data_IF_090647771381
#
_entry.id   IF_090647771381
#
_cell.length_a   1.000
_cell.length_b   1.000
_cell.length_c   1.000
_cell.angle_alpha   90.00
_cell.angle_beta   90.00
_cell.angle_gamma   90.00
#
_symmetry.space_group_name_H-M   'P 1'
#
loop_
_entity.id
_entity.type
_entity.pdbx_description
1 polymer ?
#
# COMPACT_ATOMS: atom_id res chain seq x y z
N UNK A 1 -12.81 16.13 11.70
CA UNK A 1 -11.63 16.18 11.10
C UNK A 1 -11.37 14.90 10.21
N UNK A 2 -11.52 14.72 8.74
CA UNK A 2 -11.33 13.47 8.38
C UNK A 2 -10.28 12.79 8.35
N UNK A 3 -10.58 11.50 8.09
CA UNK A 3 -8.97 10.70 8.25
C UNK A 3 -8.28 10.28 7.05
N UNK A 4 -7.17 10.04 7.39
CA UNK A 4 -6.60 10.49 6.01
C UNK A 4 -5.99 8.47 5.91
N UNK A 5 -6.83 7.48 5.20
CA UNK A 5 -6.13 6.83 4.64
C UNK A 5 -4.85 5.97 4.06
N UNK A 6 -4.41 6.73 3.67
CA UNK A 6 -3.40 6.50 3.52
C UNK A 6 -2.01 6.98 4.21
N UNK A 7 -2.15 7.59 5.45
CA UNK A 7 -1.31 7.13 6.37
C UNK A 7 -1.82 6.23 6.92
N UNK A 8 -3.16 6.17 7.67
CA UNK A 8 -3.48 4.63 8.41
C UNK A 8 -2.57 3.42 7.43
N UNK A 9 -2.77 3.27 6.37
CA UNK A 9 -2.42 2.33 5.36
C UNK A 9 -0.65 2.21 5.67
N UNK A 10 -0.36 3.45 5.69
CA UNK A 10 1.46 3.16 5.97
C UNK A 10 1.46 2.83 7.44
N UNK A 11 0.95 3.71 8.33
CA UNK A 11 1.39 3.46 9.61
C UNK A 11 1.26 1.54 10.06
N UNK A 12 -0.14 1.24 9.17
CA UNK A 12 -0.62 -0.46 9.17
C UNK A 12 0.79 -1.14 8.68
N UNK A 13 1.24 -1.14 7.83
CA UNK A 13 2.95 -1.64 7.28
C UNK A 13 3.55 -1.15 7.83
N UNK A 14 4.20 -0.24 8.76
CA UNK A 14 5.48 0.17 8.90
C UNK A 14 5.11 -0.65 10.73
N UNK A 15 3.77 -0.91 11.61
CA UNK A 15 3.45 -1.78 12.61
C UNK A 15 3.91 -3.01 12.77
N UNK A 16 4.28 -3.62 11.20
CA UNK A 16 4.09 -5.08 11.11
C UNK A 16 5.31 -5.89 11.44
N UNK A 17 5.39 -6.32 12.98
CA UNK A 17 6.31 -7.07 13.62
C UNK A 17 6.96 -8.20 12.50
N UNK A 18 6.55 -8.76 11.28
CA UNK A 18 6.53 -9.68 10.48
C UNK A 18 7.56 -8.45 9.49
N UNK A 19 7.50 -7.41 9.30
CA UNK A 19 8.23 -6.54 7.91
C UNK A 19 9.10 -6.46 7.91
N UNK A 20 10.16 -6.86 8.91
CA UNK A 20 11.82 -7.02 8.35
C UNK A 20 12.38 -5.55 7.85
N UNK A 21 11.96 -4.63 8.48
CA UNK A 21 12.36 -3.41 8.70
C UNK A 21 11.93 -2.34 7.15
N UNK A 22 11.40 -3.42 6.33
CA UNK A 22 10.04 -2.57 5.52
C UNK A 22 9.21 -1.57 5.61
N UNK A 23 9.82 -0.17 5.19
CA UNK A 23 9.28 0.76 5.21
C UNK A 23 8.35 1.46 4.37
N UNK A 24 7.20 2.14 4.67
CA UNK A 24 6.20 2.92 3.68
C UNK A 24 6.62 4.02 3.45
N UNK A 25 5.87 5.00 2.28
CA UNK A 25 6.18 6.16 2.45
C UNK A 25 5.19 6.29 1.61
N UNK A 26 4.38 7.64 1.58
CA UNK A 26 2.97 8.46 0.91
C UNK A 26 4.22 9.15 -0.46
N UNK A 27 5.26 9.06 -0.46
CA UNK A 27 5.53 9.85 -1.54
C UNK A 27 7.06 9.06 -1.85
N UNK A 28 7.58 8.89 -3.04
CA UNK A 28 9.27 7.97 -3.00
C UNK A 28 10.21 9.12 -2.42
N UNK A 29 11.03 8.32 -1.26
CA UNK A 29 12.13 9.48 -0.75
C UNK A 29 12.85 9.77 -1.59
N UNK A 30 14.00 11.08 -0.89
CA UNK A 30 14.86 11.67 -2.00
C UNK A 30 16.16 10.45 -2.08
N UNK A 31 16.27 9.86 -0.62
CA UNK A 31 17.17 8.95 -0.63
C UNK A 31 16.86 7.74 -0.55
N UNK A 32 16.46 7.26 -1.67
CA UNK A 32 15.50 6.03 -1.62
C UNK A 32 15.76 4.29 -1.18
N UNK A 33 15.74 3.82 -0.58
CA UNK A 33 16.11 2.19 -0.19
C UNK A 33 16.06 1.63 -1.52
N UNK A 34 16.34 0.72 -1.41
CA UNK A 34 16.07 -0.75 -2.35
C UNK A 34 14.66 -1.42 -2.49
N UNK A 35 14.48 -1.39 -1.05
CA UNK A 35 13.39 -2.11 -0.69
C UNK A 35 12.18 -1.28 0.09
N UNK A 36 11.14 -0.92 -0.24
CA UNK A 36 10.16 0.26 -0.02
C UNK A 36 8.68 0.09 -0.69
N UNK A 37 7.97 0.68 0.18
CA UNK A 37 6.47 0.84 -0.14
C UNK A 37 6.19 1.93 -0.09
N UNK A 38 5.52 2.23 -1.59
CA UNK A 38 4.58 3.54 -1.69
C UNK A 38 3.36 3.46 -1.42
N UNK A 39 2.72 4.34 -1.18
CA UNK A 39 0.92 4.35 -1.19
C UNK A 39 0.38 5.87 -1.94
N UNK A 40 -0.54 5.56 -3.23
CA UNK A 40 -0.85 6.67 -3.36
C UNK A 40 -2.37 6.37 -3.92
N UNK A 41 -3.39 7.18 -3.44
CA UNK A 41 -4.78 7.83 -3.81
C UNK A 41 -4.85 7.64 -5.28
N UNK A 42 -5.44 6.58 -6.04
CA UNK A 42 -5.85 6.35 -7.01
C UNK A 42 -7.23 6.61 -7.57
N UNK A 43 -8.23 6.63 -6.83
CA UNK A 43 -9.63 6.64 -7.27
C UNK A 43 -10.39 6.57 -5.94
N UNK A 44 -11.41 6.27 -6.32
CA UNK A 44 -12.77 6.10 -4.93
C UNK A 44 -13.61 7.19 -4.89
N UNK A 45 -14.46 6.94 -4.14
CA UNK A 45 -15.34 8.10 -3.58
C UNK A 45 -15.42 8.59 -2.50
N UNK A 46 -16.14 9.44 -1.48
CA UNK A 46 -16.15 10.00 -0.30
C UNK A 46 -17.94 10.27 -0.11
N UNK A 47 -17.91 10.23 0.53
CA UNK A 47 -19.32 11.02 1.66
C UNK A 47 -19.06 11.30 2.86
N UNK A 48 -20.18 12.23 3.28
CA UNK A 48 -20.36 12.43 4.70
C UNK A 48 -19.81 11.51 6.10
N UNK A 49 -19.85 10.28 5.45
CA UNK A 49 -20.02 9.53 6.54
C UNK A 49 -19.60 8.35 6.38
N UNK A 50 -18.95 8.31 5.14
CA UNK A 50 -18.13 6.97 4.55
C UNK A 50 -16.62 7.55 3.99
N UNK A 51 -15.97 6.85 3.80
CA UNK A 51 -14.42 7.05 2.58
C UNK A 51 -14.54 5.67 1.99
N UNK A 52 -14.25 5.41 0.91
CA UNK A 52 -14.00 4.33 0.05
C UNK A 52 -12.82 4.53 -0.93
N UNK A 53 -11.54 4.71 -0.57
CA UNK A 53 -10.57 5.07 -1.88
C UNK A 53 -9.78 3.91 -2.50
N UNK A 54 -9.37 3.94 -3.74
CA UNK A 54 -8.51 3.08 -4.17
C UNK A 54 -7.08 3.53 -3.98
N UNK A 55 -6.51 2.60 -3.93
CA UNK A 55 -5.06 3.00 -3.48
C UNK A 55 -4.35 1.90 -4.61
N UNK A 56 -3.35 2.46 -4.61
CA UNK A 56 -2.21 1.73 -5.35
C UNK A 56 -1.09 1.88 -3.95
N UNK A 57 -0.88 0.62 -4.21
CA UNK A 57 0.29 -0.06 -2.54
C UNK A 57 1.29 -0.24 -3.66
N UNK A 58 2.51 0.71 -3.82
CA UNK A 58 3.84 -0.08 -4.77
C UNK A 58 4.87 -0.37 -3.56
N UNK A 59 5.43 -1.97 -4.45
CA UNK A 59 6.34 -2.62 -3.77
C UNK A 59 7.70 -2.44 -4.51
N UNK A 60 8.67 -2.08 -3.84
CA UNK A 60 9.65 -2.02 -4.97
C UNK A 60 10.98 -2.80 -4.32
N UNK A 61 11.89 -3.49 -4.87
CA UNK A 61 12.91 -3.96 -4.52
C UNK A 61 14.00 -4.25 -5.22
N UNK A 62 15.10 -5.32 -5.56
CA UNK A 62 16.54 -4.80 -6.34
C UNK A 62 15.95 -6.29 -7.55
N UNK A 63 15.08 -6.74 -7.43
CA UNK A 63 14.83 -7.49 -9.11
C UNK A 63 13.13 -7.83 -8.63
N UNK A 64 12.74 -8.22 -10.11
CA UNK A 64 11.15 -8.29 -10.34
C UNK A 64 10.71 -9.42 -9.61
N UNK A 65 11.83 -10.70 -8.94
CA UNK A 65 11.47 -11.57 -8.63
C UNK A 65 11.26 -11.26 -6.59
N UNK A 66 12.08 -10.22 -6.33
CA UNK A 66 12.12 -10.05 -5.36
C UNK A 66 11.17 -9.17 -4.90
N UNK A 67 10.65 -8.36 -5.77
CA UNK A 67 9.40 -7.38 -5.82
C UNK A 67 8.43 -8.34 -5.77
N UNK A 68 8.10 -9.25 -6.32
CA UNK A 68 6.95 -10.44 -6.18
C UNK A 68 6.59 -10.81 -4.78
N UNK A 69 7.61 -11.66 -4.64
CA UNK A 69 8.19 -12.20 -3.11
C UNK A 69 7.45 -11.36 -1.95
N UNK A 70 7.79 -10.19 -1.98
CA UNK A 70 7.42 -8.91 -1.01
C UNK A 70 6.04 -9.04 -1.25
N UNK A 71 5.79 -8.78 -2.22
CA UNK A 71 4.41 -7.94 -2.72
C UNK A 71 3.26 -9.12 -1.71
N UNK A 72 3.27 -10.17 -2.44
CA UNK A 72 2.76 -11.19 -2.15
C UNK A 72 2.98 -12.34 -0.99
N UNK A 73 4.44 -12.04 -0.69
CA UNK A 73 4.48 -13.22 0.54
C UNK A 73 3.92 -11.98 1.84
N UNK A 74 4.46 -11.03 1.64
CA UNK A 74 4.08 -9.97 3.25
C UNK A 74 3.26 -8.87 3.11
N UNK A 75 3.51 -7.98 1.91
CA UNK A 75 2.57 -6.90 2.24
C UNK A 75 1.21 -7.73 2.02
N UNK A 76 0.50 -7.99 1.12
CA UNK A 76 -0.65 -8.51 0.72
C UNK A 76 -1.02 -9.05 1.71
N UNK A 77 -0.35 -10.23 2.76
CA UNK A 77 -1.25 -10.77 4.03
C UNK A 77 -1.44 -9.21 4.86
N UNK A 78 -0.25 -8.35 4.76
CA UNK A 78 -1.08 -7.34 5.35
C UNK A 78 -1.81 -6.51 5.94
N UNK A 79 -2.12 -5.92 4.34
CA UNK A 79 -3.11 -5.16 3.51
C UNK A 79 -4.67 -6.26 4.36
N UNK A 80 -4.11 -7.74 3.84
CA UNK A 80 -5.80 -8.12 3.86
C UNK A 80 -6.15 -8.50 5.59
N UNK A 81 -5.49 -7.64 6.15
CA UNK A 81 -6.12 -7.31 7.56
C UNK A 81 -6.54 -6.16 7.79
N UNK A 82 -6.37 -5.27 7.39
CA UNK A 82 -6.50 -3.92 7.59
C UNK A 82 -7.72 -3.89 8.27
N UNK A 83 -8.92 -5.25 7.90
CA UNK A 83 -10.13 -4.45 8.57
C UNK A 83 -10.23 -5.01 9.92
N UNK A 84 -8.95 -5.28 10.18
CA UNK A 84 -9.48 -5.50 11.83
C UNK A 84 -8.78 -4.04 12.69
N UNK A 85 -8.47 -3.28 12.18
CA UNK A 85 -8.23 -1.93 12.48
C UNK A 85 -9.56 -0.96 12.32
N UNK A 86 -10.07 -0.53 13.09
CA UNK A 86 -10.70 0.18 13.02
C UNK A 86 -10.63 1.82 12.70
N UNK A 87 -11.39 2.76 11.69
CA UNK A 87 -12.24 2.25 11.46
C UNK A 87 -12.39 1.72 9.97
N UNK A 88 -11.61 0.81 10.05
CA UNK A 88 -11.92 0.10 8.25
C UNK A 88 -13.13 -0.96 8.53
N UNK A 89 -13.88 -1.25 7.26
CA UNK A 89 -14.68 -2.03 7.37
C UNK A 89 -14.93 -3.03 6.74
N UNK A 90 -13.76 -2.56 5.78
CA UNK A 90 -13.80 -3.61 4.79
C UNK A 90 -12.64 -3.36 3.59
N UNK A 91 -11.75 -4.68 3.22
CA UNK A 91 -10.50 -4.20 2.02
C UNK A 91 -11.35 -5.40 1.03
N UNK A 92 -10.84 -5.00 0.19
CA UNK A 92 -10.57 -5.89 -1.23
C UNK A 92 -9.45 -5.43 -2.06
N UNK A 93 -9.04 -6.44 -2.88
CA UNK A 93 -7.80 -6.72 -3.40
C UNK A 93 -8.52 -6.60 -4.69
N UNK A 94 -8.10 -5.58 -5.98
CA UNK A 94 -8.50 -5.67 -7.23
C UNK A 94 -7.48 -6.23 -8.01
N UNK A 95 -6.11 -5.59 -8.00
CA UNK A 95 -5.40 -6.63 -8.66
C UNK A 95 -3.79 -6.38 -8.39
N UNK A 96 -2.76 -7.69 -8.97
CA UNK A 96 -1.59 -7.69 -7.84
C UNK A 96 -0.71 -7.78 -9.54
N UNK A 97 -0.10 -6.69 -9.93
CA UNK A 97 0.22 -7.07 -11.05
C UNK A 97 1.69 -6.65 -11.39
N UNK A 98 2.78 -7.06 -12.21
CA UNK A 98 4.19 -6.49 -12.20
C UNK A 98 4.22 -5.24 -12.87
N UNK A 99 4.74 -3.98 -12.58
CA UNK A 99 4.36 -2.62 -12.84
C UNK A 99 5.59 -2.03 -12.59
N UNK A 100 6.72 -2.68 -13.75
CA UNK A 100 8.03 -1.49 -13.56
C UNK A 100 7.96 -0.30 -13.82
N UNK A 101 8.75 0.43 -12.49
CA UNK A 101 9.15 1.71 -13.09
C UNK A 101 9.95 2.05 -14.24
N UNK A 102 9.20 3.09 -15.26
CA UNK A 102 10.45 3.22 -16.05
C UNK A 102 11.62 3.75 -16.22
N UNK A 103 11.65 4.14 -15.17
CA UNK A 103 12.90 5.27 -14.87
C UNK A 103 13.30 6.57 -15.61
N UNK A 104 14.40 6.68 -16.31
CA UNK A 104 15.44 6.23 -16.04
C UNK A 104 16.41 6.36 -14.96
N UNK A 105 16.33 5.01 -14.19
CA UNK A 105 17.04 3.90 -14.31
C UNK A 105 15.70 2.87 -14.28
N UNK A 106 15.23 1.89 -15.08
CA UNK A 106 14.10 0.64 -14.46
C UNK A 106 14.15 0.88 -13.48
N UNK A 107 13.38 0.27 -12.44
CA UNK A 107 12.98 -0.23 -11.16
C UNK A 107 12.26 -1.25 -11.05
N UNK A 108 12.42 -2.63 -10.56
CA UNK A 108 11.43 -3.55 -10.17
C UNK A 108 10.96 -3.46 -9.44
N UNK A 109 8.91 -3.31 -9.73
CA UNK A 109 8.16 -2.86 -8.80
C UNK A 109 7.12 -3.20 -8.98
N UNK A 110 6.08 -4.37 -7.87
CA UNK A 110 5.38 -4.69 -8.19
C UNK A 110 4.22 -3.34 -7.75
N UNK A 111 2.66 -3.50 -7.83
CA UNK A 111 1.52 -3.08 -7.97
C UNK A 111 0.29 -3.75 -6.92
N UNK A 112 0.13 -3.80 -6.28
CA UNK A 112 -1.50 -4.51 -5.26
C UNK A 112 -2.11 -2.99 -5.41
N UNK A 113 -3.60 -3.32 -6.03
CA UNK A 113 -4.33 -2.45 -6.26
C UNK A 113 -5.69 -2.90 -5.19
N UNK A 114 -6.04 -1.71 -4.10
CA UNK A 114 -6.99 -2.43 -2.90
C UNK A 114 -7.69 -1.36 -3.13
N UNK A 115 -8.94 -1.48 -2.62
CA UNK A 115 -10.56 -0.44 -2.03
C UNK A 115 -10.46 -0.75 -0.54
N UNK A 116 -10.50 0.39 0.07
CA UNK A 116 -11.34 0.14 1.59
C UNK A 116 -12.62 1.11 1.29
N UNK A 117 -13.61 0.31 2.26
CA UNK A 117 -14.32 0.86 3.02
C UNK A 117 -14.23 1.01 4.54
N UNK A 118 -14.08 2.83 4.94
CA UNK A 118 -14.14 2.89 6.16
C UNK A 118 -14.99 3.96 6.70
N UNK A 119 -15.63 4.02 8.15
CA UNK A 119 -16.23 5.04 8.19
C UNK A 119 -15.39 6.17 9.09
N UNK A 120 -15.97 7.35 8.73
CA UNK A 120 -15.23 9.06 8.86
C UNK A 120 -16.03 9.29 10.17
N UNK A 121 -16.15 8.92 10.76
CA UNK A 121 -17.01 9.21 12.19
C UNK A 121 -16.97 8.19 12.95
#
# INVERSE_FOLDING_TARGET
MRLNLEKTVKDWIDADPDGDGLTAYLEVPADRPRRLVTIERVGGNENEYSSHPTLAIQVWAESRWQAAQLATGQVLPRLLDLDLLDPIAAVSVESVIDFPDPGPPPQPRYQITIHLDAATQ
#
